data_IF_502812543107
#
_entry.id   IF_502812543107
#
_cell.length_a   1.000
_cell.length_b   1.000
_cell.length_c   1.000
_cell.angle_alpha   90.00
_cell.angle_beta   90.00
_cell.angle_gamma   90.00
#
_symmetry.space_group_name_H-M   'P 1'
#
loop_
_entity.id
_entity.type
_entity.pdbx_description
1 polymer ?
#
# COMPACT_ATOMS: atom_id res chain seq x y z
N UNK A 1 29.90 10.28 7.34
CA UNK A 1 28.65 10.67 6.80
C UNK A 1 27.25 10.22 7.84
N UNK A 2 26.01 10.80 8.14
CA UNK A 2 24.97 10.44 9.01
C UNK A 2 24.51 9.49 7.60
N UNK A 3 23.99 8.31 8.23
CA UNK A 3 22.92 7.47 7.70
C UNK A 3 21.69 7.71 8.46
N UNK A 4 20.92 7.17 7.45
CA UNK A 4 19.20 7.48 7.46
C UNK A 4 18.81 5.42 7.10
N UNK A 5 17.88 4.87 8.24
CA UNK A 5 17.24 3.91 7.83
C UNK A 5 15.66 4.15 7.98
N UNK A 6 15.24 3.95 6.83
CA UNK A 6 13.40 4.04 6.96
C UNK A 6 12.69 2.72 7.03
N UNK A 7 12.09 2.32 8.29
CA UNK A 7 11.59 1.10 8.57
C UNK A 7 9.88 1.23 8.23
N UNK A 8 9.80 0.91 6.83
CA UNK A 8 7.89 1.17 6.55
C UNK A 8 7.14 -0.17 7.18
N UNK A 9 6.06 -0.12 8.43
CA UNK A 9 5.16 -0.92 8.80
C UNK A 9 3.87 -0.64 7.57
N UNK A 10 3.51 -1.17 6.44
CA UNK A 10 2.15 -0.58 5.85
C UNK A 10 1.12 -0.99 6.60
N UNK A 11 0.40 0.03 6.28
CA UNK A 11 -1.23 -0.44 7.26
C UNK A 11 -0.94 -0.03 9.03
N UNK A 12 0.16 -0.04 9.60
CA UNK A 12 0.51 -0.01 10.67
C UNK A 12 -0.25 1.09 11.80
N UNK A 13 -1.43 0.71 12.59
CA UNK A 13 -2.25 1.19 13.14
C UNK A 13 -1.21 1.79 14.25
N UNK A 14 -1.21 2.95 14.84
CA UNK A 14 -0.53 3.79 16.08
C UNK A 14 -1.50 3.22 17.51
N UNK A 15 -2.55 2.88 17.46
CA UNK A 15 -3.28 2.11 18.64
C UNK A 15 -2.63 0.73 19.20
N UNK A 16 -2.28 0.09 17.76
CA UNK A 16 -1.93 -0.99 17.62
C UNK A 16 -0.70 -0.64 17.76
N UNK A 17 0.49 -0.31 17.98
CA UNK A 17 1.69 -0.08 17.59
C UNK A 17 1.98 0.75 19.39
N UNK A 18 1.59 1.76 19.73
CA UNK A 18 1.57 2.62 20.81
C UNK A 18 0.73 2.27 22.42
N UNK A 19 -0.13 1.32 21.62
CA UNK A 19 -0.97 1.33 23.24
C UNK A 19 -0.99 -0.56 23.35
N UNK A 20 -1.86 -1.59 22.20
CA UNK A 20 -2.78 -2.35 22.16
C UNK A 20 -1.61 -3.56 22.36
N UNK A 21 -0.61 -3.60 21.66
CA UNK A 21 0.38 -4.32 21.41
C UNK A 21 2.04 -3.74 22.13
N UNK A 22 2.02 -2.85 22.62
CA UNK A 22 3.21 -2.13 23.23
C UNK A 22 4.00 -3.17 23.77
N UNK A 23 3.77 -4.06 24.77
CA UNK A 23 4.71 -4.66 25.75
C UNK A 23 4.59 -6.16 24.93
N UNK A 24 4.05 -6.27 23.73
CA UNK A 24 4.56 -6.96 23.06
C UNK A 24 5.74 -7.14 22.00
N UNK A 25 6.40 -5.71 21.95
CA UNK A 25 7.33 -5.00 21.26
C UNK A 25 8.30 -4.37 21.63
N UNK A 26 9.50 -5.62 22.61
CA UNK A 26 10.35 -4.72 23.11
C UNK A 26 11.02 -3.71 22.74
N UNK A 27 11.61 -4.31 21.44
CA UNK A 27 12.44 -3.64 20.47
C UNK A 27 11.96 -2.16 20.23
N UNK A 28 11.11 -1.88 19.76
CA UNK A 28 10.26 -0.99 19.45
C UNK A 28 10.08 -0.09 20.78
N UNK A 29 9.56 -0.76 21.93
CA UNK A 29 8.85 0.41 23.26
C UNK A 29 10.54 1.04 23.54
N UNK A 30 11.53 0.40 23.60
CA UNK A 30 12.79 0.51 23.74
C UNK A 30 13.40 1.72 22.90
N UNK A 31 12.97 1.64 21.87
CA UNK A 31 13.45 2.87 20.77
C UNK A 31 12.58 4.28 21.30
N UNK A 32 11.43 3.96 21.96
CA UNK A 32 10.32 5.04 22.56
C UNK A 32 11.00 5.99 23.32
N UNK A 33 11.40 5.49 24.47
CA UNK A 33 12.21 5.83 25.41
C UNK A 33 13.29 6.99 25.03
N UNK A 34 13.96 6.77 24.16
CA UNK A 34 14.78 7.93 23.35
C UNK A 34 14.21 8.53 22.22
N UNK A 35 13.22 8.36 21.77
CA UNK A 35 12.93 8.67 20.40
C UNK A 35 11.50 9.85 20.42
N UNK A 36 11.14 10.69 19.44
CA UNK A 36 9.97 11.49 19.65
C UNK A 36 9.06 10.51 18.29
N UNK A 37 7.82 10.18 18.71
CA UNK A 37 6.71 9.48 18.24
C UNK A 37 5.57 9.85 18.42
N UNK A 38 4.54 9.41 17.68
CA UNK A 38 2.99 10.16 17.59
C UNK A 38 2.11 9.98 16.35
N UNK A 39 1.21 10.02 16.48
CA UNK A 39 0.33 9.44 15.46
C UNK A 39 0.00 10.89 14.69
N UNK A 40 0.04 10.48 13.08
CA UNK A 40 0.23 11.22 11.93
C UNK A 40 -0.79 11.08 11.25
N UNK A 41 -1.36 12.18 10.41
CA UNK A 41 -2.44 12.51 9.57
C UNK A 41 -1.59 11.61 7.59
N UNK A 42 -2.40 10.77 7.32
CA UNK A 42 -1.70 10.42 6.32
C UNK A 42 -2.04 11.70 5.11
N UNK A 43 -2.03 11.33 3.63
CA UNK A 43 -2.44 11.70 2.68
C UNK A 43 -4.32 11.39 2.35
N UNK A 44 -4.89 11.90 1.65
CA UNK A 44 -6.05 11.33 1.17
C UNK A 44 -5.77 11.27 -0.64
N UNK A 45 -6.26 9.84 -1.56
CA UNK A 45 -6.71 8.61 -0.43
C UNK A 45 -5.94 8.23 0.65
N UNK A 46 -6.00 7.86 1.65
CA UNK A 46 -5.24 6.97 2.60
C UNK A 46 -4.96 5.35 2.16
N UNK A 47 -4.24 5.06 0.89
CA UNK A 47 -3.17 3.85 0.10
C UNK A 47 -2.44 4.28 0.51
N UNK A 48 -1.73 3.18 0.41
CA UNK A 48 -0.43 2.61 -0.23
C UNK A 48 -0.25 3.19 -1.05
N UNK A 49 0.25 3.10 -2.49
CA UNK A 49 1.05 3.85 -3.45
C UNK A 49 0.86 5.08 -3.31
N UNK A 50 -0.24 6.02 -3.02
CA UNK A 50 -0.26 7.93 -2.56
C UNK A 50 0.41 7.91 -1.43
N UNK A 51 0.18 7.14 -0.55
CA UNK A 51 1.08 7.14 0.92
C UNK A 51 2.44 7.57 0.95
N UNK A 52 2.89 5.97 0.35
CA UNK A 52 4.30 6.45 0.44
C UNK A 52 5.27 7.28 -0.74
N UNK A 53 4.22 7.28 -1.60
CA UNK A 53 4.80 8.55 -2.63
C UNK A 53 4.85 9.80 -2.24
N UNK A 54 3.95 10.02 -1.43
CA UNK A 54 3.49 11.28 -0.61
C UNK A 54 4.81 11.57 0.31
N UNK A 55 5.37 10.24 0.91
CA UNK A 55 6.08 10.37 2.04
C UNK A 55 7.41 10.63 1.46
N UNK A 56 7.63 10.19 0.40
CA UNK A 56 9.11 9.80 -0.27
C UNK A 56 9.35 11.28 -0.87
N UNK A 57 8.40 12.42 -1.56
CA UNK A 57 8.49 13.42 -2.02
C UNK A 57 7.95 14.71 -1.39
N UNK A 58 7.00 14.78 -0.39
CA UNK A 58 6.94 15.87 0.47
C UNK A 58 5.82 16.68 -0.87
N UNK A 59 5.57 15.98 -1.37
CA UNK A 59 4.22 16.31 -2.15
C UNK A 59 2.56 15.78 -1.93
N UNK A 60 1.54 16.59 -2.32
CA UNK A 60 0.30 15.77 -2.47
C UNK A 60 -0.02 14.97 -3.53
N UNK A 61 -1.01 14.36 -3.56
CA UNK A 61 -1.11 13.04 -4.33
C UNK A 61 -1.55 13.70 -5.75
N UNK A 62 -2.76 14.90 -5.47
CA UNK A 62 -2.79 15.70 -6.74
C UNK A 62 -1.91 16.20 -7.53
N UNK A 63 -0.75 16.65 -6.88
CA UNK A 63 0.52 16.90 -7.22
C UNK A 63 1.19 16.07 -7.93
N UNK A 64 1.47 14.86 -7.59
CA UNK A 64 2.28 13.54 -8.18
C UNK A 64 1.18 12.99 -9.21
N UNK A 65 0.05 13.18 -9.13
CA UNK A 65 -1.10 12.75 -10.08
C UNK A 65 -1.07 11.15 -9.76
N UNK A 66 -1.08 10.98 -8.58
CA UNK A 66 -1.39 9.55 -8.01
C UNK A 66 -2.57 9.62 -7.11
N UNK A 67 -3.46 9.05 -7.51
CA UNK A 67 -5.21 8.73 -6.72
C UNK A 67 -5.21 7.45 -6.34
N UNK A 68 -4.42 6.53 -5.90
CA UNK A 68 -4.75 4.73 -6.00
C UNK A 68 -3.99 3.82 -6.26
N UNK A 69 -3.76 2.72 -6.31
CA UNK A 69 -3.34 1.55 -6.57
C UNK A 69 -3.29 1.34 -8.47
N UNK A 70 -4.65 2.04 -8.52
CA UNK A 70 -5.41 1.84 -10.22
C UNK A 70 -5.71 3.34 -10.68
N UNK A 71 -5.23 3.84 -11.88
CA UNK A 71 -5.62 5.26 -12.27
C UNK A 71 -6.61 4.55 -13.37
N UNK A 72 -7.58 5.59 -13.36
CA UNK A 72 -8.46 5.79 -15.33
C UNK A 72 -7.05 5.97 -15.94
N UNK A 73 -7.45 5.01 -17.54
CA UNK A 73 -6.64 5.04 -18.04
C UNK A 73 -7.18 5.82 -19.76
N UNK A 74 -7.16 7.12 -19.68
CA UNK A 74 -7.66 7.73 -20.90
C UNK A 74 -9.05 8.26 -20.23
N UNK A 75 -10.21 8.46 -21.22
CA UNK A 75 -11.13 8.80 -20.86
C UNK A 75 -12.53 7.82 -21.17
N UNK A 76 -12.10 6.87 -21.25
CA UNK A 76 -13.07 5.92 -21.70
C UNK A 76 -13.62 5.53 -20.22
N UNK A 77 -14.54 4.27 -19.83
CA UNK A 77 -15.38 4.71 -19.02
C UNK A 77 -14.90 3.01 -17.84
N UNK A 78 -14.25 2.51 -18.59
CA UNK A 78 -13.81 1.11 -17.50
C UNK A 78 -12.14 1.37 -17.73
N UNK A 79 -11.46 1.67 -18.17
CA UNK A 79 -10.08 1.23 -18.75
C UNK A 79 -9.08 2.24 -17.73
N UNK A 80 -8.20 1.06 -16.84
CA UNK A 80 -7.60 1.26 -15.70
C UNK A 80 -6.33 0.63 -15.91
N UNK A 81 -5.43 1.50 -15.84
CA UNK A 81 -4.18 1.19 -15.38
C UNK A 81 -3.35 1.05 -13.74
N UNK A 82 -2.32 0.11 -13.47
CA UNK A 82 -2.03 -0.34 -12.47
C UNK A 82 -0.45 1.52 -12.27
N UNK A 83 -0.56 1.93 -11.03
CA UNK A 83 0.52 3.61 -10.67
C UNK A 83 1.55 2.67 -10.61
N UNK A 84 1.85 2.34 -11.83
CA UNK A 84 3.54 2.20 -11.44
C UNK A 84 5.13 3.54 -11.39
N UNK A 85 5.79 3.00 -11.00
CA UNK A 85 7.09 3.80 -11.00
C UNK A 85 7.07 4.90 -11.83
N UNK A 86 7.15 4.37 -13.45
CA UNK A 86 6.97 5.86 -14.46
C UNK A 86 5.83 6.45 -14.70
N UNK A 87 5.14 6.57 -13.82
CA UNK A 87 3.66 7.42 -13.52
C UNK A 87 4.11 8.40 -12.38
N UNK A 88 5.42 8.26 -11.76
CA UNK A 88 5.32 8.98 -10.00
C UNK A 88 6.19 9.98 -10.70
N UNK A 89 5.58 11.11 -10.59
CA UNK A 89 6.33 12.23 -11.22
C UNK A 89 7.40 13.34 -9.59
N UNK A 90 8.16 13.87 -9.80
CA UNK A 90 8.70 15.09 -9.12
C UNK A 90 9.58 14.54 -8.28
N UNK A 91 10.41 14.53 -7.59
CA UNK A 91 11.74 14.92 -6.93
C UNK A 91 11.51 13.44 -5.89
N UNK A 92 12.18 12.50 -5.26
CA UNK A 92 12.05 11.67 -4.53
C UNK A 92 13.33 11.98 -3.57
N UNK A 93 13.19 11.67 -2.43
CA UNK A 93 14.35 11.95 -0.82
C UNK A 93 15.73 11.21 -1.53
N UNK A 94 15.36 9.93 -2.23
CA UNK A 94 16.58 8.91 -2.66
C UNK A 94 17.76 9.90 -3.99
N UNK A 95 16.50 10.69 -4.98
CA UNK A 95 17.28 11.90 -5.58
C UNK A 95 18.52 12.91 -5.30
N UNK A 96 17.75 12.80 -3.78
CA UNK A 96 18.22 14.21 -3.23
C UNK A 96 19.33 14.46 -2.34
N UNK A 97 19.78 13.43 -2.09
CA UNK A 97 20.97 12.39 -1.35
C UNK A 97 22.05 12.61 -1.74
N UNK A 98 23.25 13.05 -1.64
CA UNK A 98 24.49 12.69 -2.38
C UNK A 98 25.44 11.55 -2.30
N UNK A 99 24.71 10.94 -1.47
CA UNK A 99 25.19 9.55 -0.85
C UNK A 99 24.19 8.21 -1.63
N UNK A 100 24.56 6.82 -1.26
CA UNK A 100 23.89 5.26 -1.99
C UNK A 100 22.61 5.41 -1.32
N UNK A 101 21.54 5.00 -2.21
CA UNK A 101 20.03 4.79 -1.48
C UNK A 101 19.92 3.12 -1.73
N UNK A 102 19.52 2.44 -0.69
CA UNK A 102 18.76 1.38 -0.69
C UNK A 102 17.70 1.00 -0.53
N UNK A 103 16.46 1.05 -1.92
CA UNK A 103 15.28 0.78 -1.48
C UNK A 103 14.80 -0.81 -1.80
N UNK A 104 13.91 -1.26 -0.69
CA UNK A 104 13.52 -2.46 -0.36
C UNK A 104 11.69 -2.70 -0.69
N UNK A 105 11.08 -3.03 -1.61
CA UNK A 105 9.90 -3.07 -1.65
C UNK A 105 8.63 -1.79 -0.87
N UNK A 106 9.58 -0.71 -1.49
CA UNK A 106 8.51 0.53 -1.67
C UNK A 106 7.68 0.70 -2.74
N UNK A 107 6.40 1.15 -2.34
CA UNK A 107 5.93 0.89 -3.78
C UNK A 107 5.45 2.39 -3.95
N UNK A 108 5.33 2.68 -5.56
CA UNK A 108 5.24 2.00 -6.59
C UNK A 108 7.20 2.35 -6.82
N UNK A 109 7.66 0.78 -6.98
CA UNK A 109 8.70 0.70 -7.39
C UNK A 109 9.05 -0.11 -8.57
N UNK A 110 8.07 -0.44 -9.37
CA UNK A 110 8.25 -1.49 -9.93
C UNK A 110 7.23 -0.86 -11.12
N UNK A 111 8.58 -0.73 -12.58
CA UNK A 111 9.83 -1.24 -12.87
C UNK A 111 10.90 -0.57 -12.41
N UNK A 112 12.21 -1.27 -11.46
CA UNK A 112 12.82 -0.54 -10.57
C UNK A 112 13.56 0.24 -10.49
N UNK A 113 13.14 1.70 -10.60
CA UNK A 113 13.85 2.74 -11.00
C UNK A 113 15.15 3.06 -10.16
N UNK A 114 16.57 3.95 -11.74
CA UNK A 114 17.43 3.86 -11.84
C UNK A 114 17.76 5.18 -10.58
N UNK A 115 18.63 4.73 -9.63
CA UNK A 115 19.15 5.67 -8.61
C UNK A 115 20.96 4.86 -8.45
N UNK A 116 21.50 6.27 -7.63
CA UNK A 116 22.39 6.09 -7.17
C UNK A 116 22.97 5.14 -5.97
N UNK A 117 22.35 3.75 -6.16
CA UNK A 117 22.32 2.43 -5.17
C UNK A 117 21.88 1.52 -5.81
N UNK A 118 20.76 0.69 -5.28
CA UNK A 118 20.11 -0.83 -5.00
C UNK A 118 18.66 -0.50 -4.95
N UNK A 119 17.82 -0.87 -5.69
CA UNK A 119 16.18 -1.21 -5.53
C UNK A 119 16.03 -2.82 -5.77
N UNK A 120 15.11 -3.38 -4.78
CA UNK A 120 14.36 -4.61 -4.84
C UNK A 120 12.83 -3.67 -4.98
N UNK A 121 12.06 -3.90 -6.02
CA UNK A 121 11.04 -3.76 -6.71
C UNK A 121 9.74 -4.18 -5.51
N UNK A 122 8.67 -3.31 -6.00
CA UNK A 122 7.81 -3.63 -4.44
C UNK A 122 6.34 -5.12 -4.95
N UNK A 123 5.51 -4.85 -4.40
CA UNK A 123 4.44 -5.78 -4.04
C UNK A 123 3.39 -5.75 -5.53
N UNK A 124 3.77 -4.53 -6.69
CA UNK A 124 3.17 -5.06 -7.49
C UNK A 124 3.71 -5.78 -8.88
N UNK A 125 5.03 -6.16 -8.30
CA UNK A 125 5.95 -6.60 -9.08
C UNK A 125 5.11 -8.05 -10.08
N UNK A 126 5.53 -8.26 -11.32
CA UNK A 126 4.62 -9.58 -11.69
C UNK A 126 4.76 -10.88 -11.22
N UNK A 127 6.17 -10.53 -10.62
CA UNK A 127 7.19 -11.91 -10.89
C UNK A 127 8.33 -11.94 -10.47
N UNK A 128 9.40 -13.36 -9.97
CA UNK A 128 10.49 -13.14 -10.17
C UNK A 128 11.50 -13.35 -12.06
N UNK A 129 10.35 -13.62 -12.64
CA UNK A 129 10.71 -13.51 -14.17
C UNK A 129 11.27 -12.02 -14.16
N UNK A 130 10.24 -10.73 -14.04
CA UNK A 130 10.48 -9.42 -14.16
C UNK A 130 11.67 -8.75 -14.14
N UNK A 131 12.07 -8.39 -14.61
CA UNK A 131 13.51 -7.00 -14.08
C UNK A 131 13.05 -6.67 -12.85
N UNK A 132 13.23 -7.47 -11.57
CA UNK A 132 12.50 -6.45 -10.27
C UNK A 132 13.52 -6.09 -9.52
N UNK A 133 15.33 -5.98 -9.71
CA UNK A 133 16.13 -5.08 -9.64
C UNK A 133 16.61 -4.17 -10.53
N UNK A 134 17.48 -3.34 -9.43
CA UNK A 134 18.17 -2.14 -10.07
C UNK A 134 19.67 -2.36 -9.12
N UNK A 135 21.15 -2.34 -9.55
CA UNK A 135 20.99 -2.47 -10.85
C UNK A 135 20.85 -4.23 -11.54
N UNK A 136 20.32 -4.39 -12.28
CA UNK A 136 19.67 -5.81 -13.18
C UNK A 136 20.62 -6.88 -11.75
N UNK A 137 21.82 -6.88 -12.04
CA UNK A 137 23.03 -7.75 -11.24
C UNK A 137 22.47 -8.24 -10.08
N UNK A 138 21.81 -7.47 -9.54
CA UNK A 138 21.57 -7.55 -8.09
C UNK A 138 20.27 -8.80 -7.92
N UNK A 139 19.51 -9.04 -9.24
CA UNK A 139 19.05 -10.52 -8.64
C UNK A 139 19.77 -11.75 -8.69
N UNK A 140 20.64 -11.75 -9.02
CA UNK A 140 21.68 -12.99 -9.40
C UNK A 140 22.42 -13.21 -7.80
N UNK A 141 22.67 -11.98 -7.19
CA UNK A 141 22.79 -11.77 -5.43
C UNK A 141 21.50 -12.36 -4.39
N UNK A 142 20.80 -11.52 -5.08
CA UNK A 142 19.37 -12.37 -4.09
C UNK A 142 18.84 -13.67 -4.53
N UNK A 143 19.22 -14.35 -4.95
CA UNK A 143 19.06 -15.94 -5.37
C UNK A 143 19.82 -16.59 -4.98
N UNK A 144 21.27 -16.10 -4.48
CA UNK A 144 22.43 -17.07 -3.79
C UNK A 144 22.27 -16.25 -2.38
N UNK A 145 21.71 -15.66 -1.95
CA UNK A 145 21.13 -14.90 -0.88
C UNK A 145 20.08 -15.89 -0.31
N UNK A 146 19.12 -16.60 -0.93
CA UNK A 146 18.29 -17.28 -0.58
C UNK A 146 18.16 -18.88 -1.02
N UNK A 147 19.80 -19.25 -1.32
CA UNK A 147 19.94 -20.70 -1.77
C UNK A 147 18.91 -20.72 -2.79
N UNK A 148 18.82 -20.14 -3.80
CA UNK A 148 18.35 -20.07 -5.07
C UNK A 148 16.35 -20.36 -4.95
N UNK A 149 16.05 -20.31 -3.54
CA UNK A 149 14.53 -20.01 -3.27
C UNK A 149 14.09 -18.70 -3.84
N UNK A 150 12.57 -18.49 -3.98
CA UNK A 150 12.14 -17.48 -4.95
C UNK A 150 12.02 -16.04 -4.00
N UNK A 151 12.29 -15.26 -4.55
CA UNK A 151 12.14 -13.65 -3.69
C UNK A 151 10.62 -13.87 -4.02
N UNK A 152 9.70 -13.21 -2.59
CA UNK A 152 8.35 -12.90 -2.51
C UNK A 152 7.93 -11.80 -2.20
N UNK A 153 7.39 -10.74 -2.90
CA UNK A 153 6.84 -9.71 -3.36
C UNK A 153 5.70 -9.62 -2.40
N UNK A 154 4.68 -10.06 -2.23
CA UNK A 154 3.17 -9.52 -1.74
C UNK A 154 3.33 -11.36 -1.59
N UNK A 155 1.77 -11.76 -1.00
CA UNK A 155 0.95 -12.55 -0.70
C UNK A 155 -0.41 -12.50 -0.78
N UNK A 156 -1.19 -13.58 -1.27
CA UNK A 156 -2.04 -13.93 -2.18
C UNK A 156 -2.75 -13.88 -0.50
N UNK A 157 -4.06 -13.05 -0.27
CA UNK A 157 -4.39 -13.14 0.94
C UNK A 157 -5.77 -12.73 1.20
N UNK A 158 -6.26 -12.66 -0.24
CA UNK A 158 -7.94 -12.82 -0.73
C UNK A 158 -8.37 -14.41 -0.78
N UNK A 159 -8.03 -14.81 0.39
CA UNK A 159 -8.52 -16.20 0.01
C UNK A 159 -9.32 -16.58 1.40
N UNK A 160 -10.33 -17.72 1.46
CA UNK A 160 -10.52 -18.42 2.83
C UNK A 160 -9.55 -19.33 3.23
N UNK A 161 -8.65 -19.71 2.89
CA UNK A 161 -7.54 -20.47 3.30
C UNK A 161 -6.54 -19.71 4.12
N UNK A 162 -7.01 -19.04 5.48
CA UNK A 162 -6.48 -18.75 7.01
C UNK A 162 -4.85 -19.33 7.25
N UNK A 163 -4.72 -20.69 7.16
CA UNK A 163 -3.55 -20.66 7.48
C UNK A 163 -2.67 -20.90 6.22
N UNK A 164 -3.19 -20.84 5.29
CA UNK A 164 -2.03 -20.75 4.13
C UNK A 164 -1.38 -19.46 3.85
N UNK A 165 -2.31 -18.53 4.06
CA UNK A 165 -2.00 -17.15 4.52
C UNK A 165 -1.00 -16.53 5.45
N UNK A 166 -1.47 -17.68 6.16
CA UNK A 166 -0.26 -17.12 7.38
C UNK A 166 0.82 -17.39 7.12
N UNK A 167 1.13 -18.83 7.02
CA UNK A 167 2.30 -19.34 6.70
C UNK A 167 3.06 -18.75 5.11
N UNK A 168 2.25 -18.45 4.32
CA UNK A 168 2.94 -17.35 3.25
C UNK A 168 3.61 -16.11 3.64
N UNK A 169 2.61 -15.56 4.58
CA UNK A 169 3.38 -14.10 5.61
C UNK A 169 4.62 -14.13 6.16
N UNK A 170 4.93 -15.18 6.87
CA UNK A 170 5.76 -15.36 7.43
C UNK A 170 6.99 -16.21 6.61
N UNK A 171 7.18 -17.08 5.84
CA UNK A 171 7.37 -17.57 4.59
C UNK A 171 8.44 -15.71 3.96
N UNK A 172 7.26 -15.20 3.61
CA UNK A 172 8.13 -13.87 2.78
C UNK A 172 8.64 -12.51 3.81
N UNK A 173 8.15 -12.63 4.53
CA UNK A 173 9.05 -11.95 5.89
C UNK A 173 10.37 -12.38 6.45
N UNK A 174 10.56 -13.53 6.23
CA UNK A 174 11.64 -14.34 6.56
C UNK A 174 12.91 -14.33 5.60
N UNK A 175 12.10 -14.52 4.19
CA UNK A 175 12.85 -14.27 2.95
C UNK A 175 13.62 -12.94 2.85
N UNK A 176 12.66 -12.05 2.66
CA UNK A 176 13.15 -10.29 2.79
C UNK A 176 13.72 -10.21 3.66
N UNK A 177 13.80 -10.29 5.22
CA UNK A 177 14.51 -9.82 6.45
C UNK A 177 16.22 -10.49 5.76
N UNK A 178 16.24 -11.52 5.68
CA UNK A 178 17.34 -12.44 5.24
C UNK A 178 18.11 -11.11 4.01
N UNK A 179 17.39 -10.78 3.04
CA UNK A 179 17.93 -9.89 2.00
C UNK A 179 18.41 -8.98 2.46
N UNK A 180 17.47 -8.07 2.80
CA UNK A 180 17.66 -6.96 3.72
C UNK A 180 18.61 -6.82 4.89
N UNK A 181 19.06 -7.78 5.55
CA UNK A 181 20.31 -7.86 6.63
C UNK A 181 21.36 -8.20 5.55
N UNK A 182 21.51 -8.67 4.53
CA UNK A 182 22.65 -9.50 3.39
C UNK A 182 22.85 -8.06 3.23
N UNK A 183 21.90 -6.89 2.37
CA UNK A 183 22.07 -5.32 1.95
C UNK A 183 22.74 -4.71 2.54
N UNK A 184 21.95 -4.69 3.74
CA UNK A 184 22.47 -3.80 5.05
C UNK A 184 24.23 -3.63 5.06
N UNK A 185 24.79 -5.25 5.32
CA UNK A 185 25.88 -5.66 5.45
C UNK A 185 27.16 -5.77 4.32
N UNK A 186 26.48 -5.76 3.81
CA UNK A 186 27.76 -5.67 2.13
C UNK A 186 27.37 -4.99 0.92
N UNK A 187 26.17 -4.31 0.96
CA UNK A 187 26.54 -2.57 0.24
C UNK A 187 26.30 -1.45 1.15
N UNK A 188 27.14 -0.01 -0.04
CA UNK A 188 27.18 0.83 0.73
C UNK A 188 25.62 1.61 0.97
N UNK A 189 25.62 1.99 1.69
CA UNK A 189 24.05 3.11 1.98
C UNK A 189 24.81 4.66 2.54
N UNK A 190 23.63 5.81 1.93
CA UNK A 190 23.44 6.40 3.14
C UNK A 190 22.02 6.93 3.52
N UNK A 191 21.13 6.31 2.38
CA UNK A 191 19.54 5.63 2.96
C UNK A 191 19.37 4.42 2.72
N UNK A 192 18.63 3.78 3.32
CA UNK A 192 18.27 2.67 3.61
C UNK A 192 16.27 2.49 3.80
N UNK A 193 15.98 2.23 2.88
CA UNK A 193 14.40 2.63 2.91
C UNK A 193 14.04 1.17 2.52
N UNK A 194 13.16 0.57 3.43
CA UNK A 194 12.43 -0.94 2.99
C UNK A 194 10.66 -0.54 3.75
N UNK A 195 9.84 -1.20 3.19
CA UNK A 195 8.72 -1.53 3.22
C UNK A 195 8.26 -2.70 3.35
N UNK A 196 7.40 -3.46 4.86
CA UNK A 196 7.02 -4.35 5.37
C UNK A 196 5.76 -4.75 4.85
N UNK A 197 4.96 -4.87 3.48
CA UNK A 197 3.86 -5.09 3.18
C UNK A 197 3.15 -6.48 4.11
N UNK A 198 3.62 -7.34 4.86
CA UNK A 198 3.28 -8.21 5.52
C UNK A 198 2.30 -7.86 6.63
N UNK A 199 2.38 -6.50 7.34
CA UNK A 199 1.21 -5.88 8.07
C UNK A 199 0.19 -5.38 7.49
N UNK A 200 0.11 -4.89 6.25
CA UNK A 200 -0.87 -4.38 5.79
C UNK A 200 -2.05 -6.13 5.28
N UNK A 201 -1.07 -6.81 5.19
CA UNK A 201 -1.41 -8.28 4.39
C UNK A 201 -2.65 -9.31 5.50
N UNK A 202 -1.60 -8.79 6.78
CA UNK A 202 -1.93 -9.81 8.26
C UNK A 202 -3.86 -8.78 8.34
N UNK A 203 -3.46 -7.53 8.18
CA UNK A 203 -4.56 -6.52 8.44
C UNK A 203 -6.16 -6.95 7.96
N UNK A 204 -5.73 -7.48 6.51
CA UNK A 204 -6.70 -7.30 5.55
C UNK A 204 -7.47 -9.05 5.73
N UNK A 205 -6.45 -9.89 6.13
CA UNK A 205 -6.67 -11.35 6.46
C UNK A 205 -7.69 -11.25 7.94
N UNK A 206 -6.73 -11.00 8.74
CA UNK A 206 -7.20 -11.47 9.78
C UNK A 206 -8.02 -10.18 10.76
N UNK A 207 -8.58 -8.99 10.84
CA UNK A 207 -8.65 -7.72 11.49
C UNK A 207 -10.06 -8.34 12.16
N UNK A 208 -11.03 -9.08 10.98
CA UNK A 208 -12.00 -9.55 12.22
C UNK A 208 -12.04 -10.58 12.78
N UNK A 209 -11.15 -11.71 13.08
CA UNK A 209 -10.81 -12.32 14.33
C UNK A 209 -10.48 -11.53 15.37
N UNK A 210 -9.60 -10.15 14.75
CA UNK A 210 -8.41 -10.17 16.17
C UNK A 210 -9.18 -8.63 16.91
N UNK A 211 -10.10 -7.89 16.62
CA UNK A 211 -10.82 -6.33 16.51
C UNK A 211 -11.99 -6.76 17.49
N UNK A 212 -12.78 -6.84 18.46
CA UNK A 212 -13.81 -6.44 19.47
C UNK A 212 -14.62 -5.77 19.00
N UNK A 213 -14.41 -4.67 18.66
CA UNK A 213 -15.57 -3.88 17.64
C UNK A 213 -15.87 -4.52 16.61
N UNK A 214 -14.88 -5.08 15.78
CA UNK A 214 -15.58 -5.53 14.59
C UNK A 214 -16.99 -6.42 14.76
N UNK A 215 -17.65 -6.13 13.56
CA UNK A 215 -19.06 -6.70 13.35
C UNK A 215 -19.37 -8.32 13.31
N UNK A 216 -18.14 -8.92 12.69
CA UNK A 216 -18.30 -10.36 12.70
C UNK A 216 -17.16 -11.21 13.81
N UNK A 217 -16.84 -9.81 14.76
CA UNK A 217 -15.65 -10.54 15.51
C UNK A 217 -16.31 -11.81 16.59
N UNK A 218 -15.33 -12.79 17.06
CA UNK A 218 -16.49 -13.92 18.08
C UNK A 218 -14.98 -14.24 19.16
N UNK A 219 -15.25 -13.91 20.58
CA UNK A 219 -14.09 -14.04 21.30
C UNK A 219 -13.71 -15.30 22.02
N UNK A 220 -12.35 -15.84 21.70
CA UNK A 220 -12.18 -16.92 21.93
C UNK A 220 -11.46 -17.98 20.76
N UNK A 221 -11.60 -16.96 19.22
CA UNK A 221 -11.46 -18.06 17.99
C UNK A 221 -9.89 -18.30 17.76
N UNK A 222 -9.52 -19.07 17.11
CA UNK A 222 -8.19 -19.99 16.72
C UNK A 222 -7.36 -18.51 16.28
N UNK A 223 -7.68 -17.54 15.62
CA UNK A 223 -7.01 -16.31 15.06
C UNK A 223 -6.86 -15.15 15.85
N UNK A 224 -7.50 -15.20 16.98
CA UNK A 224 -7.61 -13.91 17.81
C UNK A 224 -6.40 -13.01 18.38
N UNK A 225 -5.41 -13.88 18.97
CA UNK A 225 -3.87 -13.12 19.24
C UNK A 225 -3.07 -13.22 17.40
N UNK A 226 -3.82 -13.28 16.22
CA UNK A 226 -2.54 -13.57 14.88
C UNK A 226 -1.53 -12.35 14.45
N UNK A 227 -2.84 -11.31 14.86
CA UNK A 227 -2.30 -10.00 14.51
C UNK A 227 -0.87 -8.95 15.44
N UNK A 228 -1.40 -9.56 16.89
CA UNK A 228 -0.63 -9.50 17.64
C UNK A 228 0.74 -10.42 17.78
N UNK A 229 0.93 -11.43 17.77
CA UNK A 229 1.97 -12.79 17.22
C UNK A 229 2.25 -12.08 15.89
N UNK A 230 2.54 -11.50 15.02
CA UNK A 230 2.77 -11.24 13.54
C UNK A 230 3.75 -9.87 13.95
N UNK A 231 3.09 -8.88 15.02
CA UNK A 231 3.37 -7.73 15.01
C UNK A 231 5.01 -7.90 15.97
N UNK A 232 4.92 -8.96 17.17
CA UNK A 232 5.95 -9.10 17.75
C UNK A 232 7.09 -10.27 16.94
N UNK A 233 6.69 -10.94 15.74
CA UNK A 233 7.65 -11.46 14.65
C UNK A 233 8.24 -10.32 14.54
N UNK A 234 7.52 -8.93 13.93
CA UNK A 234 8.23 -7.85 12.84
C UNK A 234 9.04 -7.12 14.08
N UNK A 235 8.72 -6.97 15.59
CA UNK A 235 9.32 -6.71 16.56
C UNK A 235 11.10 -7.21 16.54
N UNK A 236 10.86 -8.49 16.49
CA UNK A 236 11.86 -9.28 16.57
C UNK A 236 12.52 -9.00 15.44
N UNK A 237 12.89 -9.07 14.69
CA UNK A 237 12.98 -8.81 13.17
C UNK A 237 13.83 -7.21 12.92
N UNK A 238 12.74 -6.47 13.30
CA UNK A 238 13.45 -5.18 13.59
C UNK A 238 14.40 -5.36 14.47
N UNK A 239 14.58 -5.56 15.91
CA UNK A 239 15.10 -5.78 16.87
C UNK A 239 16.90 -6.38 16.18
N UNK A 240 16.62 -6.89 15.22
CA UNK A 240 17.79 -7.86 14.38
C UNK A 240 18.52 -6.53 13.53
N UNK A 241 17.68 -5.95 13.05
CA UNK A 241 18.03 -4.89 11.91
C UNK A 241 19.02 -3.58 12.84
N UNK A 242 18.37 -3.59 13.58
CA UNK A 242 18.99 -2.16 15.23
C UNK A 242 20.12 -2.36 15.03
N UNK A 243 20.76 -4.18 15.56
CA UNK A 243 21.91 -4.46 15.72
C UNK A 243 23.28 -4.29 14.70
N UNK A 244 22.99 -3.75 13.54
CA UNK A 244 22.97 -3.93 12.41
C UNK A 244 24.10 -2.22 11.92
N UNK A 245 23.18 -1.10 12.85
CA UNK A 245 23.57 0.33 12.70
C UNK A 245 23.90 1.07 13.87
N UNK A 246 24.95 1.57 13.98
CA UNK A 246 25.99 2.09 14.63
C UNK A 246 25.05 3.66 15.16
N UNK A 247 25.57 4.35 15.90
CA UNK A 247 25.02 5.60 16.95
C UNK A 247 25.46 6.98 15.66
N UNK A 248 25.55 6.88 14.61
CA UNK A 248 25.37 7.58 13.57
C UNK A 248 24.23 7.62 12.52
N UNK A 249 23.38 6.42 12.66
CA UNK A 249 22.34 6.35 12.01
C UNK A 249 21.20 6.96 12.53
N UNK A 250 20.28 7.87 11.78
CA UNK A 250 19.02 8.29 12.38
C UNK A 250 17.97 6.73 11.69
N UNK A 251 17.27 6.69 13.00
CA UNK A 251 15.97 5.24 12.63
C UNK A 251 14.94 6.27 12.91
N UNK A 252 14.27 5.90 11.72
CA UNK A 252 12.59 6.14 11.43
C UNK A 252 11.83 4.72 11.52
N UNK A 253 10.98 4.74 12.46
CA UNK A 253 9.76 3.68 12.02
C UNK A 253 8.52 4.02 11.72
N UNK A 254 7.90 4.07 10.31
CA UNK A 254 6.74 4.83 9.69
C UNK A 254 5.62 4.00 9.11
N UNK A 255 4.63 4.76 9.25
CA UNK A 255 3.66 3.96 8.91
C UNK A 255 2.83 4.60 7.46
N UNK A 256 2.77 4.26 6.58
CA UNK A 256 1.86 5.44 5.46
C UNK A 256 0.33 5.57 5.46
N UNK A 257 -0.21 4.23 6.45
CA UNK A 257 -1.93 4.93 7.06
C UNK A 257 -2.07 4.04 7.99
N UNK A 258 -2.96 4.17 8.61
CA UNK A 258 -4.09 3.14 9.79
C UNK A 258 -4.98 1.77 9.55
N UNK A 259 -5.52 1.28 10.17
CA UNK A 259 -6.61 0.58 9.61
C UNK A 259 -7.94 0.78 10.59
N UNK A 260 -8.78 0.14 10.30
CA UNK A 260 -10.22 0.25 11.54
C UNK A 260 -11.48 -0.99 11.03
N UNK A 261 -11.71 -1.26 11.57
CA UNK A 261 -12.93 -2.70 11.74
C UNK A 261 -13.93 -1.99 10.57
N UNK A 262 -14.01 -2.71 9.37
CA UNK A 262 -14.90 -2.75 8.51
C UNK A 262 -16.52 -2.60 8.92
N UNK A 263 -16.99 -1.59 9.28
CA UNK A 263 -18.56 -1.80 10.07
C UNK A 263 -19.53 -2.71 8.62
N UNK A 264 -19.30 -1.76 7.87
CA UNK A 264 -20.38 -1.89 6.79
C UNK A 264 -19.67 -1.36 4.78
N UNK A 265 -20.16 -1.46 3.96
CA UNK A 265 -20.10 -0.81 2.86
C UNK A 265 -21.36 -0.23 1.97
N UNK A 266 -20.80 1.05 1.86
CA UNK A 266 -21.53 2.07 1.28
C UNK A 266 -21.96 2.03 -0.30
N UNK A 267 -22.64 1.58 -0.81
CA UNK A 267 -22.57 0.80 -2.47
C UNK A 267 -23.26 1.93 -3.02
N UNK A 268 -21.75 3.07 -3.48
CA UNK A 268 -21.88 4.46 -4.18
C UNK A 268 -23.01 4.30 -5.58
N UNK A 269 -23.03 3.26 -6.06
CA UNK A 269 -23.19 3.52 -7.50
C UNK A 269 -24.90 3.32 -7.47
N UNK A 270 -25.33 2.58 -6.61
CA UNK A 270 -26.85 2.33 -6.03
C UNK A 270 -27.39 3.45 -5.78
N UNK A 271 -26.88 4.41 -4.85
CA UNK A 271 -27.12 5.75 -4.55
C UNK A 271 -27.12 6.82 -5.17
N UNK A 272 -26.48 6.73 -6.55
CA UNK A 272 -26.56 7.10 -7.56
C UNK A 272 -27.44 6.64 -8.93
N UNK A 273 -27.75 5.78 -8.63
CA UNK A 273 -28.85 5.09 -9.67
C UNK A 273 -30.36 5.86 -9.05
N UNK A 274 -30.44 5.73 -7.16
CA UNK A 274 -31.48 5.93 -6.65
C UNK A 274 -31.75 7.44 -6.49
N UNK A 275 -30.59 8.61 -6.76
CA UNK A 275 -30.54 9.87 -7.22
C UNK A 275 -31.02 10.46 -7.98
N UNK A 276 -30.62 9.50 -9.34
CA UNK A 276 -30.77 9.47 -10.80
C UNK A 276 -29.61 10.11 -11.66
N UNK A 277 -28.01 10.44 -11.09
CA UNK A 277 -27.14 10.63 -11.51
C UNK A 277 -26.55 9.29 -12.42
N UNK A 278 -26.45 8.17 -11.77
CA UNK A 278 -26.51 7.26 -13.10
C UNK A 278 -28.07 6.70 -13.61
N UNK A 279 -27.47 6.10 -14.55
CA UNK A 279 -28.80 5.66 -15.50
C UNK A 279 -28.29 4.21 -15.99
N UNK A 280 -29.68 3.30 -15.90
CA UNK A 280 -29.66 1.92 -16.49
C UNK A 280 -30.41 2.12 -17.38
N UNK A 281 -29.70 1.15 -18.83
CA UNK A 281 -30.44 1.38 -19.55
C UNK A 281 -32.02 0.15 -19.34
N UNK A 282 -32.98 0.30 -20.05
CA UNK A 282 -34.29 -0.30 -19.74
C UNK A 282 -33.83 -2.17 -19.87
N UNK A 283 -34.90 -2.25 -18.76
CA UNK A 283 -34.69 -3.82 -17.71
C UNK A 283 -32.84 -3.84 -17.36
N UNK A 284 -32.08 -3.60 -17.48
CA UNK A 284 -30.98 -3.60 -16.91
C UNK A 284 -31.63 -3.37 -15.20
N UNK A 285 -30.44 -4.20 -14.33
CA UNK A 285 -30.83 -4.12 -13.09
C UNK A 285 -29.06 -4.15 -12.42
N UNK A 286 -28.90 -3.64 -11.68
CA UNK A 286 -27.94 -3.87 -10.51
C UNK A 286 -28.00 -4.55 -9.53
N UNK A 287 -27.39 -5.49 -8.97
CA UNK A 287 -27.49 -6.33 -7.33
C UNK A 287 -26.82 -5.12 -6.53
N UNK A 288 -27.34 -4.86 -5.56
CA UNK A 288 -26.92 -3.77 -4.29
C UNK A 288 -25.37 -4.61 -3.67
N UNK A 289 -24.69 -3.45 -3.88
CA UNK A 289 -23.08 -3.86 -3.96
C UNK A 289 -21.96 -4.75 -5.09
N UNK A 290 -22.75 -4.69 -6.11
CA UNK A 290 -22.45 -5.32 -7.40
C UNK A 290 -20.97 -4.28 -8.30
N UNK A 291 -20.21 -4.93 -8.69
CA UNK A 291 -18.83 -4.65 -9.08
C UNK A 291 -20.02 -3.74 -10.61
N UNK A 292 -19.87 -1.91 -10.73
CA UNK A 292 -20.47 -1.69 -11.89
C UNK A 292 -19.57 -2.31 -13.44
N UNK A 293 -21.15 -2.56 -13.96
CA UNK A 293 -20.66 -2.81 -15.31
C UNK A 293 -21.32 -2.51 -16.15
N UNK A 294 -20.33 -1.31 -16.79
CA UNK A 294 -19.93 -0.52 -18.00
C UNK A 294 -21.35 -0.65 -19.08
N UNK A 295 -21.48 -2.19 -19.62
CA UNK A 295 -22.60 -2.73 -20.55
C UNK A 295 -24.38 -2.25 -20.01
N UNK A 296 -24.49 -2.42 -18.90
CA UNK A 296 -25.65 -1.72 -18.14
C UNK A 296 -25.79 -0.48 -18.00
N UNK A 297 -24.80 0.33 -18.43
CA UNK A 297 -25.54 1.39 -18.13
C UNK A 297 -25.28 2.50 -19.27
N UNK A 298 -26.43 3.51 -19.06
CA UNK A 298 -26.94 4.03 -20.18
C UNK A 298 -26.30 5.14 -20.21
N UNK A 299 -25.00 5.68 -20.64
CA UNK A 299 -24.00 6.83 -21.00
C UNK A 299 -24.33 8.37 -21.47
N UNK A 300 -25.37 8.12 -22.27
CA UNK A 300 -26.11 8.99 -22.87
C UNK A 300 -27.16 10.02 -22.20
N UNK A 301 -27.35 9.32 -20.35
CA UNK A 301 -28.39 9.49 -19.58
C UNK A 301 -27.50 9.97 -18.15
N UNK A 302 -26.83 9.64 -18.08
CA UNK A 302 -25.73 9.48 -16.88
C UNK A 302 -24.90 10.60 -16.54
N UNK A 303 -25.02 11.27 -15.61
CA UNK A 303 -24.08 12.46 -15.06
C UNK A 303 -22.69 11.93 -14.31
N UNK A 304 -23.11 11.17 -13.47
CA UNK A 304 -22.23 10.46 -13.04
C UNK A 304 -22.03 9.13 -12.46
N UNK A 305 -20.65 8.41 -12.37
CA UNK A 305 -20.63 7.09 -11.76
C UNK A 305 -19.18 7.14 -10.78
N UNK A 306 -19.25 5.81 -10.44
CA UNK A 306 -18.23 5.59 -9.10
C UNK A 306 -17.15 4.46 -9.28
N UNK A 307 -16.02 4.78 -9.10
CA UNK A 307 -15.48 3.94 -9.51
C UNK A 307 -14.00 3.29 -7.90
N UNK A 308 -13.49 2.63 -7.99
CA UNK A 308 -12.47 2.69 -6.49
C UNK A 308 -12.64 1.71 -5.46
N UNK A 309 -13.96 0.59 -5.56
CA UNK A 309 -13.82 -0.18 -4.11
C UNK A 309 -14.27 0.91 -3.13
N UNK A 310 -13.01 0.46 -2.03
CA UNK A 310 -13.43 1.09 -0.84
C UNK A 310 -12.85 2.46 -0.60
N UNK A 311 -12.32 3.39 -1.66
CA UNK A 311 -12.28 4.62 -1.73
C UNK A 311 -12.68 5.87 -2.52
N UNK A 312 -13.84 5.12 -3.31
CA UNK A 312 -14.78 5.49 -3.89
C UNK A 312 -14.65 6.77 -4.65
N UNK A 313 -14.06 6.95 -5.91
CA UNK A 313 -14.09 7.98 -7.16
C UNK A 313 -15.00 8.21 -7.75
N UNK A 314 -15.86 9.51 -7.56
CA UNK A 314 -16.72 9.72 -8.32
C UNK A 314 -16.28 10.55 -9.70
N UNK A 315 -16.93 10.15 -10.77
CA UNK A 315 -16.55 10.76 -12.08
C UNK A 315 -17.95 11.02 -12.76
N UNK A 316 -17.38 12.81 -13.26
CA UNK A 316 -18.69 13.16 -13.90
C UNK A 316 -18.42 13.11 -15.52
N UNK A 317 -19.66 12.72 -16.02
CA UNK A 317 -19.58 12.25 -17.75
C UNK A 317 -19.81 13.56 -18.43
N UNK A 318 -18.66 14.47 -18.97
CA UNK A 318 -18.40 15.44 -19.43
C UNK A 318 -18.30 15.31 -20.70
N UNK A 319 -19.02 16.41 -21.39
CA UNK A 319 -19.22 16.62 -22.66
C UNK A 319 -17.73 16.95 -23.43
N UNK A 320 -17.37 16.39 -24.18
CA UNK A 320 -16.32 16.21 -25.46
C UNK A 320 -15.10 15.57 -24.66
N UNK A 321 -15.43 15.37 -23.30
CA UNK A 321 -13.96 14.57 -22.53
C UNK A 321 -14.59 13.36 -22.52
N UNK A 322 -15.18 12.61 -21.86
CA UNK A 322 -16.09 11.02 -21.64
C UNK A 322 -17.14 10.89 -23.45
N UNK A 323 -16.50 9.92 -24.09
CA UNK A 323 -17.40 9.19 -25.01
C UNK A 323 -19.21 9.83 -25.71
N UNK A 324 -20.12 9.49 -24.12
CA UNK A 324 -21.14 10.06 -24.43
C UNK A 324 -21.21 11.27 -23.35
N UNK A 325 -20.41 11.99 -22.93
CA UNK A 325 -20.51 12.64 -21.82
C UNK A 325 -21.94 13.79 -21.84
N UNK A 326 -22.23 14.31 -21.32
CA UNK A 326 -24.01 14.99 -20.94
C UNK A 326 -23.90 16.24 -20.35
N UNK A 327 -22.44 16.51 -19.16
CA UNK A 327 -22.33 17.06 -18.58
C UNK A 327 -21.62 18.28 -19.19
N UNK A 328 -22.25 19.11 -19.68
CA UNK A 328 -21.57 20.35 -19.87
C UNK A 328 -20.51 20.67 -19.05
N UNK A 329 -19.68 21.37 -19.93
CA UNK A 329 -18.03 21.97 -19.05
C UNK A 329 -18.21 22.97 -18.06
N UNK A 330 -19.49 24.15 -18.71
CA UNK A 330 -19.64 24.97 -18.14
C UNK A 330 -20.69 24.73 -16.47
N UNK A 331 -21.03 23.50 -16.56
CA UNK A 331 -21.76 23.05 -15.44
C UNK A 331 -21.17 22.36 -14.71
N UNK A 332 -19.86 21.86 -15.04
CA UNK A 332 -18.83 20.48 -13.99
C UNK A 332 -18.49 21.23 -12.41
N UNK A 333 -18.27 22.33 -12.44
CA UNK A 333 -18.15 22.39 -11.02
C UNK A 333 -19.50 23.11 -9.86
N UNK A 334 -20.58 23.12 -10.79
CA UNK A 334 -22.01 23.00 -9.76
C UNK A 334 -21.94 21.89 -9.71
N UNK A 335 -21.98 20.41 -10.97
CA UNK A 335 -22.06 19.02 -10.76
C UNK A 335 -21.28 18.49 -9.80
N UNK A 336 -20.08 18.99 -9.94
CA UNK A 336 -18.95 18.31 -8.64
C UNK A 336 -18.97 18.45 -7.37
N UNK A 337 -19.66 19.53 -6.75
CA UNK A 337 -20.15 20.53 -5.61
C UNK A 337 -21.53 19.37 -4.89
#
# INVERSE_FOLDING_TARGET
MKKVIVIGLDCADPRLVFDRYLDSLPNIKKMLDNSYYGKMRTCFPAITIPAWMVMASGREPGSLGVYGFRQRDGTDYDSMKISTSGLMRGPKIWEMIDGKSILVGLPPTYPPPKINGNVISCFITPGVESEFTYPPELKSEINGVLDGKEYLFDVVFRTESREEVLENLYKMAERRFKVIEYLMKTKPWQLFWFVEIGVDRIHHAFWKYADPEHPKYEPGNKYENVIREYYSYMDKKIGGLLKLVGEDTYILIVSDHGAKPMKGAFAINDWLVDKGYLKLKKGAEIKAGDKLNPSKVDWGETKAWAWGGYYSRIFINVEGREPEGVVRPSEYENERK
#
